data_IF_759908440250
#
_entry.id   IF_759908440250
#
_cell.length_a   1.000
_cell.length_b   1.000
_cell.length_c   1.000
_cell.angle_alpha   90.00
_cell.angle_beta   90.00
_cell.angle_gamma   90.00
#
_symmetry.space_group_name_H-M   'P 1'
#
loop_
_entity.id
_entity.type
_entity.pdbx_description
1 polymer ?
#
# COMPACT_ATOMS: atom_id res chain seq x y z
N UNK A 1 -5.29 4.90 18.91
CA UNK A 1 -4.14 4.50 18.35
C UNK A 1 -4.76 3.75 16.85
N UNK A 2 -4.16 4.03 16.04
CA UNK A 2 -4.63 3.56 14.65
C UNK A 2 -3.34 2.25 14.16
N UNK A 3 -4.47 1.45 13.20
CA UNK A 3 -4.00 0.67 12.45
C UNK A 3 -4.00 0.57 10.88
N UNK A 4 -2.93 0.13 10.25
CA UNK A 4 -3.26 -0.36 9.13
C UNK A 4 -4.05 -2.05 8.62
N UNK A 5 -4.74 -2.00 8.00
CA UNK A 5 -5.19 -3.46 7.05
C UNK A 5 -5.07 -3.20 5.33
N UNK A 6 -4.39 -4.28 4.97
CA UNK A 6 -4.17 -4.21 3.70
C UNK A 6 -4.50 -5.54 2.65
N UNK A 7 -5.10 -5.49 2.26
CA UNK A 7 -6.00 -6.75 1.73
C UNK A 7 -5.46 -7.10 -0.02
N UNK A 8 -4.32 -7.67 -0.50
CA UNK A 8 -3.85 -8.49 -1.25
C UNK A 8 -4.46 -8.32 -2.70
N UNK A 9 -5.35 -9.60 -2.27
CA UNK A 9 -6.86 -9.26 -3.57
C UNK A 9 -7.41 -8.26 -3.94
N UNK A 10 -8.38 -7.70 -2.74
CA UNK A 10 -9.17 -7.05 -2.49
C UNK A 10 -8.48 -5.54 -3.00
N UNK A 11 -7.05 -5.31 -3.28
CA UNK A 11 -7.02 -4.55 -3.51
C UNK A 11 -7.10 -3.21 -2.22
N UNK A 12 -7.43 -3.22 -1.55
CA UNK A 12 -7.96 -2.24 -0.37
C UNK A 12 -6.89 -1.93 0.92
N UNK A 13 -6.72 -0.70 1.38
CA UNK A 13 -6.16 -0.54 1.94
C UNK A 13 -6.70 0.19 3.11
N UNK A 14 -7.35 0.05 4.45
CA UNK A 14 -8.23 -0.09 5.40
C UNK A 14 -7.05 0.78 6.13
N UNK A 15 -7.88 2.11 7.15
CA UNK A 15 -7.36 2.83 8.27
C UNK A 15 -8.29 2.65 9.06
N UNK A 16 -8.00 2.11 10.44
CA UNK A 16 -8.85 1.59 11.82
C UNK A 16 -8.33 2.57 13.22
N UNK A 17 -8.99 2.77 14.01
CA UNK A 17 -8.71 3.07 15.34
C UNK A 17 -8.60 1.98 15.77
N UNK A 18 -8.65 2.77 17.44
CA UNK A 18 -8.31 1.55 18.28
C UNK A 18 -9.63 0.43 18.67
N UNK A 19 -10.69 1.50 18.43
CA UNK A 19 -11.78 0.66 18.74
C UNK A 19 -12.66 -0.03 17.75
N UNK A 20 -11.56 -0.36 16.56
CA UNK A 20 -12.01 -1.22 15.16
C UNK A 20 -12.99 -0.21 14.59
N UNK A 21 -13.19 1.10 14.61
CA UNK A 21 -13.91 1.76 13.73
C UNK A 21 -13.34 2.47 12.25
N UNK A 22 -13.50 2.39 11.37
CA UNK A 22 -12.98 2.20 9.95
C UNK A 22 -13.09 3.91 9.77
N UNK A 23 -12.35 4.51 9.61
CA UNK A 23 -11.96 6.02 9.49
C UNK A 23 -11.92 5.95 7.80
N UNK A 24 -11.67 4.97 7.27
CA UNK A 24 -11.35 5.32 6.03
C UNK A 24 -10.80 3.98 4.90
N UNK A 25 -11.06 4.05 4.00
CA UNK A 25 -11.15 2.57 3.46
C UNK A 25 -10.73 2.86 1.37
N UNK A 26 -9.39 2.76 0.80
CA UNK A 26 -8.84 2.82 -0.50
C UNK A 26 -8.35 1.91 -1.05
N UNK A 27 -8.91 2.17 -2.52
CA UNK A 27 -7.80 1.26 -3.48
C UNK A 27 -6.51 1.44 -3.29
N UNK A 28 -5.45 0.10 -3.19
CA UNK A 28 -4.29 0.02 -2.42
C UNK A 28 -3.55 -1.22 -3.77
N UNK A 29 -2.28 -0.96 -3.89
CA UNK A 29 -1.65 -2.16 -4.32
C UNK A 29 -0.39 -2.49 -3.78
N UNK A 30 0.12 -3.82 -4.14
CA UNK A 30 1.49 -4.14 -3.96
C UNK A 30 2.11 -4.59 -5.46
N UNK A 31 2.07 -3.81 -6.18
CA UNK A 31 2.66 -4.42 -7.49
C UNK A 31 4.06 -4.16 -7.60
N UNK A 32 5.08 -5.54 -7.39
CA UNK A 32 6.25 -5.39 -7.50
C UNK A 32 6.97 -5.12 -8.83
N UNK A 33 7.89 -4.45 -9.20
CA UNK A 33 8.75 -4.21 -10.43
C UNK A 33 9.27 -5.64 -10.75
N UNK A 34 9.30 -6.07 -11.55
CA UNK A 34 9.96 -7.49 -11.96
C UNK A 34 11.67 -7.58 -11.80
N UNK A 35 12.29 -6.65 -12.28
CA UNK A 35 13.95 -6.45 -11.62
C UNK A 35 14.20 -7.00 -10.15
N UNK A 36 13.06 -6.40 -9.06
CA UNK A 36 13.47 -6.84 -7.72
C UNK A 36 13.67 -8.55 -7.77
N UNK A 37 14.84 -8.99 -7.75
CA UNK A 37 14.80 -10.74 -7.71
C UNK A 37 14.82 -11.02 -6.54
N UNK A 38 13.56 -11.84 -6.45
CA UNK A 38 13.72 -12.57 -5.25
C UNK A 38 12.16 -11.99 -4.28
N UNK A 39 12.23 -11.02 -4.80
CA UNK A 39 10.85 -10.05 -3.58
C UNK A 39 10.17 -9.89 -4.66
N UNK A 40 8.69 -10.66 -4.21
CA UNK A 40 7.82 -10.94 -5.43
C UNK A 40 6.28 -10.14 -4.89
N UNK A 41 6.30 -10.45 -3.53
CA UNK A 41 5.04 -9.74 -3.04
C UNK A 41 5.87 -9.56 -1.39
N UNK A 42 4.81 -8.77 -0.63
CA UNK A 42 4.78 -8.69 0.75
C UNK A 42 4.00 -9.61 1.31
N UNK A 43 5.20 -10.73 2.43
CA UNK A 43 4.12 -11.54 2.87
C UNK A 43 3.15 -11.24 3.99
N UNK A 44 2.03 -12.29 3.92
CA UNK A 44 1.31 -11.98 5.18
C UNK A 44 1.57 -11.86 6.28
N UNK A 45 1.14 -11.08 7.49
CA UNK A 45 1.34 -10.51 8.70
C UNK A 45 1.05 -9.19 9.34
N UNK A 46 1.33 -9.12 10.69
CA UNK A 46 1.65 -7.97 10.86
C UNK A 46 3.01 -7.45 11.47
N UNK A 47 3.17 -6.36 10.58
CA UNK A 47 4.38 -5.46 11.35
C UNK A 47 4.49 -4.25 11.91
N UNK A 48 5.36 -3.65 12.63
CA UNK A 48 5.31 -2.31 13.26
C UNK A 48 5.62 -1.36 12.43
N UNK A 49 4.78 -0.10 12.76
CA UNK A 49 5.31 0.98 11.76
C UNK A 49 6.16 1.89 12.20
N UNK A 50 7.12 2.08 11.75
CA UNK A 50 8.26 3.00 11.67
C UNK A 50 7.78 4.63 12.07
N UNK A 51 6.91 5.33 10.77
CA UNK A 51 6.53 6.64 10.83
C UNK A 51 5.51 6.58 11.34
N UNK A 52 5.41 6.82 12.72
CA UNK A 52 4.17 6.44 13.28
C UNK A 52 3.05 7.89 13.14
N UNK A 53 3.75 8.96 13.56
CA UNK A 53 3.16 10.12 13.76
C UNK A 53 2.89 11.19 12.75
N UNK A 54 4.20 10.68 11.88
CA UNK A 54 4.66 11.42 10.21
C UNK A 54 4.83 10.90 9.49
N UNK A 55 4.75 10.75 8.20
CA UNK A 55 5.45 10.44 7.42
C UNK A 55 7.04 10.62 6.68
N UNK A 56 7.50 9.60 6.30
CA UNK A 56 8.94 10.29 6.02
C UNK A 56 8.80 10.92 4.82
N UNK A 57 9.84 11.87 4.69
CA UNK A 57 9.40 12.93 3.09
C UNK A 57 10.77 12.97 2.57
N UNK A 58 11.23 13.20 1.24
CA UNK A 58 12.78 13.08 0.53
C UNK A 58 12.40 14.76 0.32
N UNK A 59 12.53 14.84 -1.04
CA UNK A 59 13.01 16.60 -2.28
C UNK A 59 11.99 16.22 -2.93
N UNK A 60 11.22 17.86 -3.07
CA UNK A 60 10.05 18.14 -3.70
C UNK A 60 10.34 17.22 -5.40
N UNK A 61 10.68 16.85 -5.93
CA UNK A 61 10.60 15.72 -7.04
C UNK A 61 10.20 14.51 -6.66
N UNK A 62 10.61 14.06 -5.55
CA UNK A 62 10.28 12.31 -5.44
C UNK A 62 8.58 12.61 -4.77
N UNK A 63 8.78 13.88 -3.89
CA UNK A 63 7.27 13.46 -3.41
C UNK A 63 6.32 15.18 -3.99
N UNK A 64 6.18 14.31 -4.99
CA UNK A 64 5.22 15.25 -5.69
C UNK A 64 4.51 14.34 -6.60
N UNK A 65 2.80 15.03 -6.84
CA UNK A 65 2.52 13.83 -7.78
C UNK A 65 3.03 12.86 -8.66
N UNK A 66 3.55 13.35 -9.36
CA UNK A 66 4.15 12.02 -10.53
C UNK A 66 5.54 11.74 -9.76
N UNK A 67 5.96 12.08 -8.45
CA UNK A 67 7.02 11.53 -7.83
C UNK A 67 6.55 10.05 -7.50
N UNK A 68 8.14 9.36 -6.62
CA UNK A 68 7.92 7.41 -6.72
C UNK A 68 7.17 7.47 -5.16
N UNK A 69 6.95 8.97 -4.68
CA UNK A 69 6.35 8.98 -3.12
C UNK A 69 5.22 9.40 -2.77
N UNK A 70 4.83 10.22 -4.29
CA UNK A 70 4.04 11.28 -3.69
C UNK A 70 3.77 12.20 -2.61
N UNK A 71 2.68 13.39 -3.03
CA UNK A 71 3.34 14.72 -2.21
C UNK A 71 3.17 14.96 -0.55
N UNK A 72 2.78 13.23 -0.05
CA UNK A 72 2.49 13.03 1.00
C UNK A 72 3.86 12.54 1.62
N UNK A 73 4.99 11.71 1.14
CA UNK A 73 6.01 10.87 1.49
C UNK A 73 5.45 9.67 1.39
N UNK A 74 6.71 8.62 2.63
CA UNK A 74 5.86 7.33 2.34
C UNK A 74 5.92 7.43 4.56
N UNK A 75 5.00 5.88 4.59
CA UNK A 75 4.64 5.93 5.92
C UNK A 75 5.53 4.26 5.75
N UNK A 76 6.65 3.99 6.60
CA UNK A 76 7.68 2.65 6.48
C UNK A 76 7.13 1.95 7.44
N UNK A 77 7.68 0.92 7.03
CA UNK A 77 7.55 -0.35 8.37
C UNK A 77 8.12 -1.69 8.46
N UNK A 78 8.56 -1.85 9.40
CA UNK A 78 9.77 -2.79 9.94
C UNK A 78 9.06 -4.14 8.46
N UNK A 79 9.73 -4.28 7.52
CA UNK A 79 9.56 -5.30 7.44
C UNK A 79 11.44 -6.22 7.09
N UNK A 80 10.72 -7.66 7.09
CA UNK A 80 12.47 -8.52 7.50
C UNK A 80 13.35 -8.62 6.01
N UNK A 81 14.33 -8.13 6.18
CA UNK A 81 15.38 -8.48 4.56
C UNK A 81 14.85 -7.16 4.05
N UNK A 82 14.23 -6.21 4.18
CA UNK A 82 13.84 -5.52 2.90
C UNK A 82 13.90 -3.79 3.47
N UNK A 83 14.79 -3.18 3.34
CA UNK A 83 14.48 -1.85 3.99
C UNK A 83 13.61 -0.86 3.21
N UNK A 84 13.55 0.61 3.58
CA UNK A 84 12.33 1.66 3.23
C UNK A 84 10.70 1.10 2.51
N UNK A 85 10.73 -0.63 2.61
CA UNK A 85 9.02 -0.75 2.26
C UNK A 85 7.87 0.12 3.52
N UNK A 86 6.99 0.38 2.82
CA UNK A 86 5.92 1.40 3.41
C UNK A 86 4.73 1.39 2.60
N UNK A 87 3.86 2.37 3.32
CA UNK A 87 2.53 2.72 2.20
C UNK A 87 2.92 4.53 1.39
N UNK A 88 2.53 4.30 0.29
CA UNK A 88 2.88 5.90 -0.09
C UNK A 88 1.48 5.79 -1.47
N UNK A 89 2.13 7.24 -1.73
CA UNK A 89 1.11 7.23 -3.47
C UNK A 89 1.95 8.07 -4.45
N UNK A 90 1.80 8.97 -5.31
CA UNK A 90 2.41 9.43 -6.19
C UNK A 90 2.47 8.25 -7.53
N UNK A 91 2.92 8.96 -8.65
CA UNK A 91 2.88 8.17 -10.19
C UNK A 91 1.22 8.40 -10.85
N UNK A 92 0.80 9.19 -9.87
CA UNK A 92 -0.64 9.98 -10.28
C UNK A 92 -0.79 9.59 -12.16
N UNK A 93 0.03 10.72 -12.68
CA UNK A 93 -0.38 10.88 -14.30
C UNK A 93 1.08 9.96 -15.43
N UNK A 94 1.52 8.56 -14.80
CA UNK A 94 2.77 7.88 -14.90
C UNK A 94 2.00 6.34 -16.76
N UNK A 95 1.99 7.24 -17.69
CA UNK A 95 1.37 7.06 -19.10
C UNK A 95 1.05 5.80 -18.98
N UNK A 96 1.73 4.61 -18.23
CA UNK A 96 1.36 3.04 -18.87
C UNK A 96 0.41 2.53 -17.57
N UNK A 97 0.88 2.96 -16.49
CA UNK A 97 0.52 1.84 -15.34
C UNK A 97 0.00 3.39 -14.23
N UNK A 98 -0.71 4.30 -14.24
CA UNK A 98 -0.88 5.37 -12.98
C UNK A 98 -1.48 4.97 -11.88
N UNK A 99 -0.75 5.94 -10.72
CA UNK A 99 -1.16 5.75 -9.42
C UNK A 99 -1.03 4.71 -8.35
N UNK A 100 -2.24 4.01 -7.64
CA UNK A 100 -2.19 3.19 -7.04
C UNK A 100 -1.73 1.76 -7.61
N UNK A 101 -1.54 1.61 -9.20
CA UNK A 101 -1.30 0.07 -9.93
C UNK A 101 -0.35 0.12 -10.35
N UNK A 102 0.77 1.38 -10.24
CA UNK A 102 2.20 1.75 -10.85
C UNK A 102 2.93 0.54 -9.59
N UNK A 103 3.93 -0.01 -10.74
CA UNK A 103 4.87 -0.94 -9.67
C UNK A 103 5.34 -0.02 -8.67
N UNK A 104 6.00 -0.85 -7.73
CA UNK A 104 7.08 -0.36 -6.66
C UNK A 104 8.20 -1.22 -6.47
N UNK A 105 9.14 -0.72 -5.83
CA UNK A 105 10.08 -1.95 -5.21
C UNK A 105 9.33 -2.48 -3.94
N UNK A 106 8.57 -3.26 -3.56
CA UNK A 106 7.62 -3.41 -2.62
C UNK A 106 7.21 -3.02 -1.67
N UNK A 107 6.34 -1.76 -2.12
CA UNK A 107 6.02 -0.46 -1.30
C UNK A 107 3.77 -1.02 -1.96
N UNK A 108 3.24 -0.67 -0.76
CA UNK A 108 1.46 -0.43 -1.28
C UNK A 108 1.51 0.87 -1.56
N UNK A 109 1.14 1.08 -3.14
CA UNK A 109 0.81 2.08 -3.21
C UNK A 109 -0.42 2.48 -3.52
N UNK A 110 -0.95 3.06 -2.89
CA UNK A 110 -2.51 3.96 -2.70
C UNK A 110 -2.70 5.34 -3.28
N UNK A 111 -4.05 6.06 -3.06
CA UNK A 111 -3.66 7.67 -3.96
C UNK A 111 -3.46 8.32 -3.05
N UNK A 112 -3.17 9.69 -3.64
CA UNK A 112 -3.10 11.26 -2.82
C UNK A 112 -4.18 11.12 -1.83
N UNK A 113 -5.14 11.32 -1.98
CA UNK A 113 -6.18 11.40 -1.22
C UNK A 113 -6.14 10.30 0.11
N UNK A 114 -5.71 9.44 -0.21
CA UNK A 114 -5.91 8.11 0.88
C UNK A 114 -4.46 8.82 2.07
N UNK A 115 -3.45 9.31 0.91
CA UNK A 115 -2.24 9.89 2.25
C UNK A 115 -2.76 10.85 2.44
N UNK A 116 -3.33 11.90 2.21
CA UNK A 116 -3.51 12.93 2.87
C UNK A 116 -4.23 12.66 3.85
N UNK A 117 -5.61 12.61 3.93
CA UNK A 117 -6.82 11.74 5.37
C UNK A 117 -5.52 10.32 6.01
N UNK A 118 -4.73 10.17 5.43
CA UNK A 118 -3.96 9.43 6.48
C UNK A 118 -3.07 10.03 7.25
N UNK A 119 -2.18 10.77 6.43
CA UNK A 119 -1.45 11.97 7.39
C UNK A 119 -1.58 12.65 8.50
N UNK A 120 -3.65 13.18 8.00
CA UNK A 120 -3.58 13.97 8.78
C UNK A 120 -4.62 13.67 10.37
N UNK A 121 -5.14 11.81 10.50
CA UNK A 121 -5.46 10.90 11.29
C UNK A 121 -4.14 10.51 12.05
N UNK A 122 -2.73 10.39 11.69
CA UNK A 122 -1.91 9.85 12.53
C UNK A 122 -1.34 10.67 13.24
N UNK A 123 -0.81 12.50 12.92
CA UNK A 123 -1.03 13.89 13.96
C UNK A 123 -1.57 13.55 15.54
N UNK A 124 -3.05 12.80 15.32
CA UNK A 124 -3.79 13.15 16.47
C UNK A 124 -3.64 11.17 16.53
N UNK A 125 -3.35 10.19 15.97
CA UNK A 125 -4.00 9.06 16.47
C UNK A 125 -2.28 8.01 15.62
N UNK A 126 -1.66 8.06 16.68
CA UNK A 126 -0.52 7.98 15.87
C UNK A 126 -0.39 6.32 15.27
N UNK A 127 -0.12 6.30 14.22
CA UNK A 127 -0.44 4.82 13.35
C UNK A 127 0.96 3.72 13.85
N UNK A 128 0.18 2.83 14.01
CA UNK A 128 1.39 1.14 15.40
C UNK A 128 1.91 0.47 14.64
N UNK A 129 0.64 -0.40 13.58
CA UNK A 129 0.95 -1.80 12.52
C UNK A 129 0.28 -1.41 11.00
N UNK A 130 0.28 -2.51 10.62
CA UNK A 130 0.02 -2.88 9.49
C UNK A 130 -0.49 -4.20 9.39
N UNK A 131 -1.12 -4.61 9.26
CA UNK A 131 -1.60 -6.28 8.84
C UNK A 131 -2.10 -6.67 7.31
N UNK A 132 -0.74 -7.49 7.10
CA UNK A 132 -1.20 -7.67 5.27
C UNK A 132 -1.57 -9.10 5.13
N UNK A 133 -2.86 -8.81 4.51
CA UNK A 133 -3.78 -10.15 4.48
C UNK A 133 -3.45 -10.53 2.68
N UNK A 134 -3.95 -12.08 2.76
CA UNK A 134 -4.04 -12.32 0.87
C UNK A 134 -3.30 -11.45 0.11
N UNK A 135 -1.97 -11.45 0.23
CA UNK A 135 -1.18 -11.25 -0.59
C UNK A 135 -0.07 -11.83 -1.05
N UNK A 136 -0.15 -13.32 -0.09
CA UNK A 136 0.53 -14.37 -1.07
C UNK A 136 0.09 -14.85 -1.50
N UNK A 137 0.75 -15.33 -2.97
CA UNK A 137 0.01 -16.48 -4.09
C UNK A 137 0.16 -17.88 -3.06
N UNK A 138 -1.47 -18.43 -3.50
CA UNK A 138 -1.81 -19.66 -2.65
C UNK A 138 -3.29 -19.98 -1.60
N UNK A 139 -3.94 -20.61 -1.70
CA UNK A 139 -5.10 -21.22 -0.86
C UNK A 139 -6.18 -19.81 -0.74
N UNK A 140 -6.07 -18.96 -0.76
CA UNK A 140 -7.69 -17.92 -0.48
C UNK A 140 -8.33 -17.87 -1.67
N UNK A 141 -8.33 -19.06 -3.07
CA UNK A 141 -9.19 -18.71 -3.72
C UNK A 141 -11.08 -19.18 -2.59
N UNK A 142 -11.24 -18.36 -1.36
CA UNK A 142 -12.54 -18.43 -1.05
C UNK A 142 -13.54 -18.11 -2.55
N UNK A 143 -14.70 -18.98 -2.86
CA UNK A 143 -14.77 -18.88 -4.38
C UNK A 143 -16.39 -17.52 -3.77
N UNK A 144 -16.24 -17.34 -2.66
CA UNK A 144 -17.73 -16.39 -2.27
C UNK A 144 -17.11 -15.00 -1.78
N UNK A 145 -15.61 -14.84 -2.05
CA UNK A 145 -15.42 -13.96 -2.05
C UNK A 145 -14.93 -13.38 -3.46
N UNK A 146 -14.45 -13.85 -4.51
CA UNK A 146 -13.88 -13.59 -5.75
C UNK A 146 -15.10 -13.41 -6.64
N UNK A 147 -16.39 -13.08 -6.56
CA UNK A 147 -17.37 -13.02 -7.31
C UNK A 147 -17.47 -11.51 -7.98
N UNK A 148 -15.87 -11.56 -7.45
CA UNK A 148 -15.67 -9.45 -8.07
C UNK A 148 -14.84 -9.38 -8.84
N UNK A 149 -13.57 -10.36 -9.49
CA UNK A 149 -12.81 -10.48 -9.88
C UNK A 149 -12.60 -10.88 -11.18
N UNK A 150 -12.41 -10.72 -12.73
CA UNK A 150 -11.51 -11.14 -13.65
C UNK A 150 -10.42 -10.23 -14.46
N UNK A 151 -9.22 -10.41 -14.03
CA UNK A 151 -8.39 -9.68 -15.09
C UNK A 151 -8.12 -10.50 -16.17
N UNK A 152 -8.83 -9.68 -17.39
CA UNK A 152 -8.66 -10.63 -18.84
C UNK A 152 -7.30 -10.57 -18.97
N UNK A 153 -7.05 -11.90 -19.25
CA UNK A 153 -5.91 -12.78 -19.83
C UNK A 153 -5.88 -12.35 -21.24
N UNK A 154 -5.37 -11.31 -22.15
CA UNK A 154 -5.24 -11.13 -23.27
C UNK A 154 -4.37 -12.33 -23.68
N UNK A 155 -3.99 -13.44 -24.08
CA UNK A 155 -3.46 -14.07 -24.79
C UNK A 155 -3.36 -13.45 -26.00
N UNK A 156 -2.82 -13.14 -26.99
CA UNK A 156 -1.92 -12.67 -28.10
C UNK A 156 -1.69 -14.34 -29.14
N UNK A 157 -2.21 -14.33 -30.05
CA UNK A 157 -1.91 -14.99 -30.45
C UNK A 157 -0.85 -15.14 -31.53
#
# INVERSE_FOLDING_TARGET
>A
MSRFIFNGVAHTLILLEDNEEEIGKWTAYNNIDSPVVGFHFLRNGIYNIIDRNKPHTHNNILDSENGSYGPYGIIRFEYPGHSGVGVHSGRTYWRRTPGPAHPTRGCIRTTDEAMRLITNNIKISPLTTIDIRHNEPGNYDDPTEIRIYQPVRTYSI
#
